data_IF_006901251246
#
_entry.id   IF_006901251246
#
_cell.length_a   1.000
_cell.length_b   1.000
_cell.length_c   1.000
_cell.angle_alpha   90.00
_cell.angle_beta   90.00
_cell.angle_gamma   90.00
#
_symmetry.space_group_name_H-M   'P 1'
#
loop_
_entity.id
_entity.type
_entity.pdbx_description
1 polymer ?
#
# COMPACT_ATOMS: atom_id res chain seq x y z
N UNK A 1 -25.44 20.17 17.58
CA UNK A 1 -23.95 20.23 17.66
C UNK A 1 -23.28 20.32 16.35
N UNK A 2 -22.62 21.66 16.10
CA UNK A 2 -22.23 21.69 14.63
C UNK A 2 -20.56 21.11 14.84
N UNK A 3 -20.96 20.26 13.60
CA UNK A 3 -19.10 19.43 13.42
C UNK A 3 -18.39 21.14 12.64
N UNK A 4 -17.41 21.10 13.65
CA UNK A 4 -16.65 22.14 13.06
C UNK A 4 -16.13 21.46 12.27
N UNK A 5 -16.16 21.77 10.74
CA UNK A 5 -15.71 21.18 9.40
C UNK A 5 -14.64 22.51 9.43
N UNK A 6 -13.29 22.69 9.18
CA UNK A 6 -12.58 23.67 8.42
C UNK A 6 -12.61 23.52 6.66
N UNK A 7 -13.11 24.57 6.86
CA UNK A 7 -13.02 24.17 4.75
C UNK A 7 -11.95 24.89 4.49
N UNK A 8 -10.83 24.36 4.18
CA UNK A 8 -9.95 25.15 3.55
C UNK A 8 -10.24 24.81 2.44
N UNK A 9 -10.55 26.22 1.74
CA UNK A 9 -11.12 26.35 -0.07
C UNK A 9 -10.21 26.13 -0.87
N UNK A 10 -9.85 24.72 -0.57
CA UNK A 10 -9.07 24.66 -2.20
C UNK A 10 -9.34 24.48 -3.18
N UNK A 11 -9.55 25.09 -3.92
CA UNK A 11 -9.78 25.49 -5.21
C UNK A 11 -9.20 23.93 -6.50
N UNK A 12 -9.20 22.95 -6.57
CA UNK A 12 -8.92 21.82 -7.34
C UNK A 12 -8.40 22.16 -8.67
N UNK A 13 -9.33 23.22 -9.44
CA UNK A 13 -8.85 23.87 -10.57
C UNK A 13 -7.92 24.72 -10.90
N UNK A 14 -7.56 25.54 -9.82
CA UNK A 14 -6.15 26.39 -9.75
C UNK A 14 -5.07 25.43 -9.65
N UNK A 15 -5.17 23.99 -9.21
CA UNK A 15 -3.91 23.47 -9.23
C UNK A 15 -3.62 22.91 -10.80
N UNK A 16 -4.29 22.97 -11.44
CA UNK A 16 -4.00 21.74 -12.36
C UNK A 16 -4.30 22.66 -14.00
N UNK A 17 -4.77 23.85 -13.69
CA UNK A 17 -5.21 24.60 -14.97
C UNK A 17 -4.30 25.91 -15.19
N UNK A 18 -2.95 25.86 -14.84
CA UNK A 18 -2.37 27.09 -15.84
C UNK A 18 -0.89 26.21 -16.28
N UNK A 19 -0.79 26.10 -17.73
CA UNK A 19 0.20 25.48 -18.57
C UNK A 19 -0.13 24.38 -18.43
N UNK A 20 -0.36 24.11 -20.91
CA UNK A 20 -0.15 22.92 -21.43
C UNK A 20 0.76 21.63 -20.65
N UNK A 21 1.35 21.70 -19.58
CA UNK A 21 2.28 20.39 -19.02
C UNK A 21 1.25 19.65 -17.86
N UNK A 22 1.51 18.41 -18.20
CA UNK A 22 0.89 17.69 -17.54
C UNK A 22 1.60 17.66 -16.08
N UNK A 23 0.75 17.77 -14.86
CA UNK A 23 0.61 17.75 -13.68
C UNK A 23 1.04 16.52 -12.82
N UNK A 24 1.85 16.04 -12.53
CA UNK A 24 1.59 14.52 -11.70
C UNK A 24 1.92 15.09 -10.06
N UNK A 25 1.18 14.40 -9.18
CA UNK A 25 0.56 14.64 -7.93
C UNK A 25 1.03 13.75 -7.35
N UNK A 26 1.39 13.66 -6.14
CA UNK A 26 1.54 13.08 -5.29
C UNK A 26 0.60 13.51 -4.05
N UNK A 27 0.02 12.74 -3.92
CA UNK A 27 -0.84 12.60 -2.35
C UNK A 27 -0.38 11.42 -1.45
N UNK A 28 0.24 12.30 0.15
CA UNK A 28 0.87 11.81 0.95
C UNK A 28 -0.59 11.95 2.46
N UNK A 29 0.14 11.11 3.51
CA UNK A 29 -0.56 11.25 4.97
C UNK A 29 0.67 12.02 5.48
N UNK A 30 0.35 13.34 6.00
CA UNK A 30 1.43 14.17 7.22
C UNK A 30 1.69 13.71 8.42
N UNK A 31 0.20 12.85 8.56
CA UNK A 31 0.30 12.19 10.12
C UNK A 31 0.84 10.65 10.62
N UNK A 32 -0.11 10.04 11.23
CA UNK A 32 -0.18 8.32 11.35
C UNK A 32 -0.98 7.90 10.23
N UNK A 33 -1.37 7.97 9.42
CA UNK A 33 -2.27 7.41 8.45
C UNK A 33 -3.85 8.04 9.16
N UNK A 34 -4.67 7.30 8.43
CA UNK A 34 -6.50 7.83 8.20
C UNK A 34 -6.83 9.45 8.05
N UNK A 35 -5.84 10.08 7.82
CA UNK A 35 -6.07 11.58 7.47
C UNK A 35 -7.03 11.89 6.57
N UNK A 36 -7.45 10.64 5.67
CA UNK A 36 -8.66 10.89 4.51
C UNK A 36 -8.29 10.91 3.32
N UNK A 37 -6.73 10.58 2.92
CA UNK A 37 -6.39 10.56 1.58
C UNK A 37 -7.21 10.05 0.63
N UNK A 38 -7.77 8.88 1.05
CA UNK A 38 -9.05 8.36 -0.25
C UNK A 38 -9.88 9.35 -0.68
N UNK A 39 -10.37 9.93 -0.17
CA UNK A 39 -11.79 11.25 -0.44
C UNK A 39 -10.97 12.57 -1.29
N UNK A 40 -9.55 12.56 -0.80
CA UNK A 40 -8.79 13.94 -1.86
C UNK A 40 -8.22 13.10 -2.93
N UNK A 41 -8.21 11.98 -2.74
CA UNK A 41 -7.77 11.22 -4.43
C UNK A 41 -9.02 10.93 -5.33
N UNK A 42 -10.07 10.89 -4.52
CA UNK A 42 -11.18 10.51 -4.98
C UNK A 42 -11.61 11.77 -5.87
N UNK A 43 -11.66 12.95 -4.83
CA UNK A 43 -11.73 14.34 -5.88
C UNK A 43 -10.86 15.04 -7.02
N UNK A 44 -9.87 14.14 -6.49
CA UNK A 44 -8.89 14.64 -7.79
C UNK A 44 -9.04 13.55 -8.89
N UNK A 45 -9.44 12.17 -8.62
CA UNK A 45 -9.56 11.51 -9.92
C UNK A 45 -10.06 11.85 -10.99
N UNK A 46 -11.00 12.48 -11.47
CA UNK A 46 -11.54 12.59 -12.44
C UNK A 46 -10.53 13.59 -13.56
N UNK A 47 -9.34 14.17 -12.92
CA UNK A 47 -8.79 15.13 -13.65
C UNK A 47 -7.01 14.71 -14.52
N UNK A 48 -7.52 13.53 -13.86
CA UNK A 48 -5.75 12.14 -13.98
C UNK A 48 -6.36 11.65 -15.07
N UNK A 49 -5.23 10.94 -15.85
CA UNK A 49 -5.74 9.26 -16.69
C UNK A 49 -5.13 8.39 -15.74
N UNK A 50 -4.26 8.66 -15.03
CA UNK A 50 -3.97 7.53 -14.04
C UNK A 50 -3.87 7.39 -12.80
N UNK A 51 -4.29 6.57 -11.58
CA UNK A 51 -3.41 6.53 -10.56
C UNK A 51 -2.97 5.34 -10.01
N UNK A 52 -1.79 5.36 -9.12
CA UNK A 52 -0.74 4.46 -8.82
C UNK A 52 -0.56 4.63 -7.53
N UNK A 53 -0.28 3.51 -6.67
CA UNK A 53 -0.30 2.97 -5.57
C UNK A 53 1.39 2.69 -5.95
N UNK A 54 1.98 3.04 -5.05
CA UNK A 54 3.41 2.99 -4.94
C UNK A 54 4.31 2.40 -3.90
N UNK A 55 3.74 2.32 -2.59
CA UNK A 55 4.66 2.04 -1.70
C UNK A 55 3.16 0.97 -0.77
N UNK A 56 3.29 0.35 0.25
CA UNK A 56 2.55 -0.32 1.60
C UNK A 56 1.79 -1.45 0.71
N UNK A 57 1.34 -1.75 1.43
CA UNK A 57 0.28 -3.11 0.82
C UNK A 57 -1.24 -3.23 1.40
N UNK A 58 -1.90 -4.79 1.79
CA UNK A 58 -3.54 -4.64 2.09
C UNK A 58 -3.49 -4.29 3.48
N UNK A 59 -2.38 -3.47 4.05
CA UNK A 59 -2.35 -2.99 5.03
C UNK A 59 -3.22 -1.65 5.22
N UNK A 60 -3.07 -0.64 4.36
CA UNK A 60 -4.14 0.22 4.28
C UNK A 60 -5.38 0.08 4.15
N UNK A 61 -6.77 1.16 4.22
CA UNK A 61 -7.84 0.66 4.22
C UNK A 61 -8.66 2.46 3.82
N UNK A 62 -8.94 2.26 2.47
CA UNK A 62 -9.75 3.42 1.81
C UNK A 62 -10.71 3.45 2.09
N UNK A 63 -11.57 3.90 2.71
CA UNK A 63 -13.22 3.89 2.47
C UNK A 63 -13.83 4.76 1.79
N UNK A 64 -14.72 4.42 0.62
CA UNK A 64 -15.20 5.18 -0.12
C UNK A 64 -16.55 5.24 0.00
N UNK A 65 -17.46 6.40 -0.48
CA UNK A 65 -18.87 6.09 -0.77
C UNK A 65 -19.01 6.48 -2.28
N UNK A 66 -19.38 5.48 -3.10
CA UNK A 66 -19.63 5.98 -4.10
C UNK A 66 -21.05 5.53 -4.88
N UNK A 67 -22.16 6.27 -5.41
CA UNK A 67 -23.06 6.22 -5.77
C UNK A 67 -24.27 5.49 -4.56
N UNK A 68 -23.78 6.03 -3.54
CA UNK A 68 -24.42 5.66 -2.02
C UNK A 68 -23.79 4.29 -1.44
N UNK A 69 -22.96 3.64 -2.24
CA UNK A 69 -22.38 2.13 -1.65
C UNK A 69 -21.44 2.40 -1.01
N UNK A 70 -20.82 1.89 -0.08
CA UNK A 70 -19.80 1.69 0.79
C UNK A 70 -18.65 0.89 0.15
N UNK A 71 -17.40 1.54 -0.34
CA UNK A 71 -16.61 0.47 -0.71
C UNK A 71 -15.09 0.70 0.08
N UNK A 72 -14.53 -0.61 0.39
CA UNK A 72 -13.24 -0.36 0.83
C UNK A 72 -12.16 -0.90 0.27
N UNK A 73 -10.58 0.17 -0.09
CA UNK A 73 -10.36 -0.09 -1.09
C UNK A 73 -8.85 -0.87 -0.07
N UNK A 74 -7.79 -1.36 -0.45
CA UNK A 74 -6.62 -1.92 0.43
C UNK A 74 -5.37 -1.65 -1.02
N UNK A 75 -5.74 -2.52 -1.27
CA UNK A 75 -4.15 -2.93 -2.55
C UNK A 75 -5.02 -2.17 -4.37
N UNK A 76 -6.06 -1.83 -4.26
CA UNK A 76 -6.47 -1.34 -5.68
C UNK A 76 -6.22 -0.05 -5.46
N UNK A 77 -5.92 0.92 -6.81
CA UNK A 77 -5.79 2.17 -6.30
C UNK A 77 -7.21 2.91 -6.27
N UNK A 78 -7.64 4.22 -5.80
CA UNK A 78 -9.24 4.44 -5.96
C UNK A 78 -9.50 4.80 -6.81
N UNK A 79 -8.73 5.48 -8.05
CA UNK A 79 -9.21 5.44 -9.06
C UNK A 79 -9.66 4.51 -10.14
N UNK A 80 -9.98 3.16 -9.26
CA UNK A 80 -10.74 2.12 -10.25
C UNK A 80 -12.04 2.32 -10.18
N UNK A 81 -12.83 3.37 -9.29
CA UNK A 81 -14.56 3.85 -9.44
C UNK A 81 -14.47 4.59 -10.31
N UNK A 82 -13.74 4.85 -11.10
CA UNK A 82 -13.93 5.93 -12.28
C UNK A 82 -13.09 5.30 -13.43
N UNK A 83 -14.58 5.00 -13.98
CA UNK A 83 -14.05 3.98 -15.62
C UNK A 83 -13.27 4.57 -16.43
N UNK A 84 -13.23 5.88 -16.43
CA UNK A 84 -11.87 6.77 -17.24
C UNK A 84 -10.16 6.13 -16.88
N UNK A 85 -10.11 5.71 -15.63
CA UNK A 85 -8.52 6.07 -15.62
C UNK A 85 -8.37 4.62 -15.32
N UNK A 86 -6.96 4.88 -15.78
CA UNK A 86 -6.57 3.48 -15.63
C UNK A 86 -5.36 3.44 -13.71
N UNK A 87 -5.29 2.30 -13.69
CA UNK A 87 -5.05 2.03 -11.83
C UNK A 87 -3.78 1.17 -12.41
N UNK A 88 -2.47 1.49 -11.04
CA UNK A 88 -1.06 0.65 -11.67
C UNK A 88 -0.97 0.51 -10.14
N UNK A 89 -0.38 -0.70 -9.74
CA UNK A 89 0.31 -1.30 -8.77
C UNK A 89 1.76 -1.28 -9.18
N UNK A 90 2.32 -0.40 -8.55
CA UNK A 90 4.25 0.04 -8.80
C UNK A 90 4.91 -0.86 -8.08
N UNK A 91 5.83 -1.27 -8.43
CA UNK A 91 7.37 -2.15 -7.47
C UNK A 91 7.74 -1.85 -6.10
N UNK A 92 6.70 -0.71 -5.58
CA UNK A 92 7.36 -0.49 -4.16
C UNK A 92 6.52 -1.37 -3.20
N UNK A 93 4.65 -2.09 -4.02
CA UNK A 93 3.85 -2.67 -3.31
C UNK A 93 3.98 -3.35 -3.05
N UNK A 94 4.16 -4.74 -1.73
CA UNK A 94 4.10 -5.99 -1.21
C UNK A 94 2.34 -6.46 -1.32
N UNK A 95 2.19 -7.33 -2.22
CA UNK A 95 0.68 -7.91 -2.64
C UNK A 95 0.52 -9.30 -2.06
N UNK A 96 -0.54 -9.25 -1.68
CA UNK A 96 -0.88 -10.49 -0.90
C UNK A 96 -2.17 -11.14 -2.42
N UNK A 97 -1.53 -11.90 -3.22
CA UNK A 97 -2.50 -12.31 -4.57
C UNK A 97 -3.92 -12.69 -3.90
N UNK A 98 -4.03 -13.48 -2.67
CA UNK A 98 -5.71 -13.92 -2.04
C UNK A 98 -6.24 -12.47 -1.91
N UNK A 99 -5.41 -11.70 -1.05
CA UNK A 99 -6.53 -10.23 -1.05
C UNK A 99 -6.80 -9.54 -2.04
N UNK A 100 -5.91 -9.41 -2.94
CA UNK A 100 -6.14 -9.02 -3.90
C UNK A 100 -7.36 -9.29 -5.12
N UNK A 101 -7.34 -10.94 -5.56
CA UNK A 101 -8.60 -11.65 -5.93
C UNK A 101 -9.73 -11.30 -5.31
N UNK A 102 -9.47 -10.91 -3.85
CA UNK A 102 -10.70 -10.88 -3.00
C UNK A 102 -11.17 -9.40 -2.87
N UNK A 103 -10.49 -8.84 -3.04
CA UNK A 103 -10.53 -7.37 -3.71
C UNK A 103 -11.59 -7.00 -4.99
N UNK A 104 -10.57 -7.50 -5.98
CA UNK A 104 -11.27 -7.81 -7.47
C UNK A 104 -12.69 -7.97 -6.92
N UNK A 105 -13.22 -9.23 -6.78
CA UNK A 105 -14.38 -9.63 -6.61
C UNK A 105 -15.08 -8.81 -5.77
N UNK A 106 -14.96 -8.24 -4.52
CA UNK A 106 -16.23 -7.29 -4.26
C UNK A 106 -16.15 -5.75 -5.10
N UNK A 107 -15.36 -5.67 -6.10
CA UNK A 107 -15.17 -4.62 -7.07
C UNK A 107 -16.29 -4.93 -8.22
N UNK A 108 -15.90 -5.26 -8.72
CA UNK A 108 -16.88 -6.53 -9.85
C UNK A 108 -18.27 -6.64 -8.77
N UNK A 109 -18.73 -7.19 -7.89
CA UNK A 109 -20.27 -7.36 -7.32
C UNK A 109 -21.15 -5.96 -7.37
N UNK A 110 -19.86 -4.87 -6.91
CA UNK A 110 -20.83 -3.53 -7.61
C UNK A 110 -20.88 -3.36 -8.47
N UNK A 111 -20.45 -3.69 -9.32
CA UNK A 111 -20.61 -3.25 -10.97
C UNK A 111 -19.08 -2.34 -11.40
N UNK A 112 -18.32 -2.41 -11.15
CA UNK A 112 -16.97 -2.26 -11.08
C UNK A 112 -16.01 -2.34 -12.15
N UNK A 113 -15.77 -2.19 -13.28
CA UNK A 113 -14.77 -2.83 -14.09
C UNK A 113 -13.38 -2.92 -13.88
N UNK A 114 -12.65 -4.15 -13.42
CA UNK A 114 -11.34 -3.89 -12.95
C UNK A 114 -10.49 -4.40 -14.32
N UNK A 115 -10.70 -5.66 -14.87
CA UNK A 115 -10.50 -5.94 -15.93
C UNK A 115 -10.03 -4.49 -17.24
N UNK A 116 -8.78 -5.09 -17.87
CA UNK A 116 -8.16 -3.57 -18.71
C UNK A 116 -7.64 -2.26 -17.91
N UNK A 117 -8.20 -2.38 -16.47
CA UNK A 117 -7.88 -0.92 -15.88
C UNK A 117 -6.94 -1.08 -15.20
N UNK A 118 -7.04 -2.26 -14.63
CA UNK A 118 -5.99 -2.28 -13.03
C UNK A 118 -4.50 -2.96 -13.83
N UNK A 119 -3.29 -2.24 -13.39
CA UNK A 119 -1.98 -2.80 -14.19
C UNK A 119 -0.97 -2.95 -12.37
N UNK A 120 -0.42 -4.27 -12.88
CA UNK A 120 0.76 -4.46 -11.95
C UNK A 120 1.75 -4.79 -12.19
N UNK A 121 2.89 -4.00 -11.63
CA UNK A 121 4.22 -4.09 -12.02
C UNK A 121 4.61 -6.00 -11.39
N UNK A 122 5.34 -6.40 -12.63
CA UNK A 122 6.02 -7.67 -12.36
C UNK A 122 6.59 -7.90 -11.14
N UNK A 123 7.76 -6.86 -10.90
CA UNK A 123 8.62 -6.94 -9.47
C UNK A 123 7.90 -6.79 -8.39
N UNK A 124 6.60 -6.78 -8.32
CA UNK A 124 6.08 -6.63 -7.17
C UNK A 124 6.47 -7.75 -6.09
N UNK A 125 6.75 -7.53 -4.31
CA UNK A 125 6.97 -8.90 -4.15
C UNK A 125 5.95 -9.45 -3.51
N UNK A 126 5.42 -10.60 -3.17
CA UNK A 126 4.37 -11.27 -3.00
C UNK A 126 4.26 -11.66 -1.38
N UNK A 127 2.97 -11.03 -1.08
CA UNK A 127 3.02 -12.04 0.46
C UNK A 127 2.71 -12.88 0.51
N UNK A 128 3.50 -14.41 1.52
CA UNK A 128 2.58 -15.76 1.39
C UNK A 128 2.70 -15.78 2.37
N UNK A 129 2.02 -17.35 2.97
CA UNK A 129 1.58 -17.82 4.07
C UNK A 129 2.65 -17.34 5.34
N UNK A 130 3.77 -17.74 5.06
CA UNK A 130 4.80 -17.61 5.72
C UNK A 130 5.43 -16.26 6.39
N UNK A 131 4.81 -14.98 5.71
CA UNK A 131 4.81 -13.48 6.25
C UNK A 131 4.13 -13.64 6.64
N UNK A 132 2.62 -14.11 6.98
CA UNK A 132 1.67 -13.85 7.87
C UNK A 132 2.27 -14.62 8.89
N UNK A 133 2.27 -15.96 9.22
CA UNK A 133 2.64 -16.76 9.93
C UNK A 133 3.69 -16.05 11.05
N UNK A 134 4.99 -15.72 10.61
CA UNK A 134 6.46 -14.84 11.09
C UNK A 134 6.07 -13.26 11.86
N UNK A 135 4.86 -12.93 11.03
CA UNK A 135 4.56 -11.28 11.98
C UNK A 135 3.86 -11.86 12.78
N UNK A 136 2.76 -12.72 13.23
CA UNK A 136 2.08 -12.94 13.90
C UNK A 136 2.73 -13.70 15.30
N UNK A 137 4.21 -14.76 15.27
CA UNK A 137 4.65 -15.45 15.88
C UNK A 137 5.77 -14.56 16.45
N UNK A 138 6.33 -13.28 15.89
CA UNK A 138 7.15 -12.21 16.43
C UNK A 138 6.77 -11.52 17.21
N UNK A 139 5.02 -10.87 17.01
CA UNK A 139 4.29 -9.95 17.88
C UNK A 139 3.90 -11.26 19.29
N UNK A 140 3.86 -12.53 19.21
CA UNK A 140 3.60 -13.29 19.78
C UNK A 140 4.70 -13.04 20.97
N UNK A 141 5.79 -13.66 20.40
CA UNK A 141 6.77 -13.59 21.33
C UNK A 141 7.58 -12.44 21.81
N UNK A 142 7.13 -11.09 21.79
CA UNK A 142 7.00 -10.07 22.20
C UNK A 142 6.22 -9.49 23.38
N UNK A 143 5.39 -10.41 23.82
CA UNK A 143 4.48 -10.16 25.09
C UNK A 143 4.02 -8.83 25.11
N UNK A 144 4.23 -8.16 25.83
CA UNK A 144 3.86 -6.56 26.52
C UNK A 144 4.55 -5.59 25.32
N UNK A 145 5.79 -6.02 24.64
CA UNK A 145 6.63 -5.12 23.93
C UNK A 145 6.21 -5.31 22.62
N UNK A 146 4.94 -5.50 22.15
CA UNK A 146 4.56 -5.49 21.13
C UNK A 146 5.03 -4.09 20.22
N UNK A 147 4.77 -4.77 18.78
CA UNK A 147 4.57 -2.86 18.18
C UNK A 147 3.34 -2.71 17.81
N UNK A 148 3.00 -3.71 17.36
CA UNK A 148 0.75 -3.49 17.03
C UNK A 148 0.98 -3.67 15.52
N UNK A 149 2.06 -4.54 15.03
CA UNK A 149 1.60 -4.71 13.29
C UNK A 149 0.19 -5.28 13.23
N UNK A 150 -0.40 -4.95 12.00
CA UNK A 150 -1.26 -5.30 11.40
C UNK A 150 -2.07 -7.22 11.21
N UNK A 151 -0.33 -7.51 11.56
CA UNK A 151 -0.27 -9.10 11.28
C UNK A 151 -0.76 -9.46 9.58
N UNK A 152 -0.51 -8.94 8.90
CA UNK A 152 -0.67 -9.05 7.33
C UNK A 152 0.72 -9.57 6.33
N UNK A 153 1.61 -9.66 7.21
CA UNK A 153 2.99 -9.96 7.06
C UNK A 153 3.56 -9.07 5.76
N UNK A 154 3.15 -7.94 5.54
CA UNK A 154 3.37 -7.06 5.18
C UNK A 154 5.44 -6.27 5.52
N UNK A 155 5.52 -5.97 7.03
CA UNK A 155 7.27 -5.72 7.62
C UNK A 155 8.16 -7.39 6.83
N UNK A 156 7.28 -8.74 7.31
CA UNK A 156 8.22 -9.67 6.65
C UNK A 156 8.95 -9.64 5.08
N UNK A 157 7.57 -9.42 4.45
CA UNK A 157 7.57 -9.21 2.89
C UNK A 157 8.57 -8.18 1.83
N UNK A 158 8.63 -6.73 3.05
CA UNK A 158 9.44 -6.22 2.64
C UNK A 158 10.85 -6.68 3.13
N UNK A 159 11.13 -7.27 4.26
CA UNK A 159 12.36 -8.11 5.07
C UNK A 159 12.42 -9.38 3.43
N UNK A 160 12.33 -9.53 3.36
CA UNK A 160 12.67 -10.21 1.85
C UNK A 160 13.16 -9.67 0.82
N UNK A 161 12.59 -8.59 0.70
CA UNK A 161 12.47 -7.91 -0.56
C UNK A 161 14.32 -7.20 -0.43
N UNK A 162 14.45 -5.89 0.71
CA UNK A 162 16.05 -5.93 0.86
C UNK A 162 16.71 -7.34 1.28
N UNK A 163 16.14 -8.48 1.52
CA UNK A 163 17.35 -9.92 1.65
C UNK A 163 17.33 -9.73 0.47
N UNK A 164 16.78 -9.59 -0.37
CA UNK A 164 16.72 -10.30 -2.15
C UNK A 164 16.35 -11.76 -2.25
N UNK A 165 15.72 -12.04 -1.62
CA UNK A 165 15.06 -13.65 -1.32
C UNK A 165 13.42 -13.44 -1.15
N UNK A 166 13.07 -12.65 -1.82
CA UNK A 166 11.49 -11.98 -1.98
C UNK A 166 10.99 -12.94 -3.08
N UNK A 167 9.88 -13.81 -3.30
CA UNK A 167 9.31 -14.03 -4.78
C UNK A 167 8.74 -13.27 -5.09
N UNK A 168 8.63 -12.77 -6.38
CA UNK A 168 8.09 -11.48 -7.14
C UNK A 168 6.73 -11.95 -7.73
N UNK A 169 6.16 -11.14 -8.58
CA UNK A 169 5.11 -11.68 -9.26
C UNK A 169 5.14 -12.18 -10.86
N UNK A 170 6.32 -12.01 -11.71
CA UNK A 170 6.94 -12.55 -12.48
C UNK A 170 7.35 -13.90 -11.88
N UNK A 171 7.65 -13.99 -11.15
CA UNK A 171 8.17 -15.74 -10.75
C UNK A 171 7.13 -16.88 -10.65
N UNK A 172 5.91 -16.31 -10.61
CA UNK A 172 4.50 -16.82 -10.82
C UNK A 172 4.73 -17.98 -12.29
N UNK A 173 5.37 -16.38 -13.09
CA UNK A 173 5.52 -17.14 -14.38
C UNK A 173 6.31 -18.42 -14.69
N UNK A 174 7.44 -18.61 -13.50
CA UNK A 174 8.41 -19.58 -14.27
C UNK A 174 8.40 -20.87 -13.16
N UNK A 175 7.35 -21.65 -13.17
CA UNK A 175 6.72 -22.75 -12.09
C UNK A 175 8.04 -22.97 -11.44
N UNK A 176 8.85 -23.76 -11.93
CA UNK A 176 10.46 -24.56 -11.56
C UNK A 176 11.22 -23.34 -10.57
N UNK A 177 11.72 -22.48 -11.15
CA UNK A 177 11.81 -21.47 -10.65
C UNK A 177 11.31 -20.71 -9.29
N UNK A 178 10.08 -21.11 -9.59
CA UNK A 178 8.95 -20.46 -8.32
C UNK A 178 9.16 -21.26 -7.30
N UNK A 179 8.85 -22.76 -7.32
CA UNK A 179 8.85 -23.42 -6.63
C UNK A 179 10.40 -23.99 -5.40
N UNK A 180 11.51 -23.91 -6.67
CA UNK A 180 12.59 -23.83 -5.99
C UNK A 180 12.81 -23.06 -4.47
N UNK A 181 12.54 -21.48 -5.14
CA UNK A 181 13.01 -20.10 -3.91
C UNK A 181 11.89 -20.53 -2.91
N UNK A 182 10.41 -20.76 -3.27
CA UNK A 182 9.58 -21.59 -2.34
C UNK A 182 9.84 -22.08 -1.13
N UNK A 183 10.82 -23.30 -1.89
CA UNK A 183 11.31 -24.13 -0.97
C UNK A 183 12.72 -23.78 -0.01
N UNK A 184 13.26 -22.55 -0.54
CA UNK A 184 14.57 -22.26 -0.08
C UNK A 184 13.96 -21.60 0.94
N UNK A 185 12.98 -20.31 1.23
CA UNK A 185 12.39 -19.52 1.73
C UNK A 185 12.21 -20.33 3.13
N UNK A 186 10.83 -21.37 2.84
CA UNK A 186 10.43 -22.61 3.66
C UNK A 186 10.96 -22.85 4.53
N UNK A 187 12.13 -23.35 4.00
CA UNK A 187 13.68 -24.11 4.81
C UNK A 187 14.38 -22.88 5.70
N UNK A 188 14.41 -21.98 5.80
CA UNK A 188 14.58 -20.59 7.00
C UNK A 188 13.42 -20.30 7.90
N UNK A 189 12.34 -20.11 6.96
CA UNK A 189 11.18 -19.77 7.94
C UNK A 189 10.77 -20.47 8.53
N UNK A 190 10.74 -22.32 8.63
CA UNK A 190 10.27 -23.61 9.27
C UNK A 190 11.53 -23.67 10.50
N UNK A 191 12.46 -23.24 10.06
CA UNK A 191 13.79 -23.31 10.98
C UNK A 191 13.21 -21.99 12.01
N UNK A 192 12.97 -20.90 11.90
CA UNK A 192 12.86 -20.23 12.84
C UNK A 192 11.28 -20.50 13.40
N UNK A 193 10.44 -21.21 13.16
CA UNK A 193 8.78 -21.22 13.52
C UNK A 193 9.34 -22.63 14.52
N UNK A 194 9.86 -23.46 14.53
CA UNK A 194 10.26 -24.20 15.28
C UNK A 194 11.44 -24.23 16.03
N UNK A 195 12.59 -23.50 15.54
CA UNK A 195 13.85 -23.37 16.97
C UNK A 195 13.47 -22.58 17.53
N UNK A 196 13.02 -21.31 17.38
CA UNK A 196 12.73 -19.92 17.86
C UNK A 196 11.48 -19.28 18.23
N UNK A 197 10.75 -19.67 17.48
CA UNK A 197 8.76 -19.35 18.07
C UNK A 197 8.39 -20.57 18.39
N UNK A 198 8.64 -21.67 18.39
CA UNK A 198 7.91 -23.07 18.59
C UNK A 198 6.22 -23.00 18.68
N UNK A 199 6.34 -22.67 16.90
CA UNK A 199 5.40 -22.97 16.13
C UNK A 199 5.28 -23.78 15.54
N UNK A 200 4.15 -24.49 14.40
CA UNK A 200 3.96 -25.29 13.36
C UNK A 200 4.67 -24.64 12.00
N UNK A 201 5.37 -25.68 11.57
CA UNK A 201 5.98 -25.61 10.25
C UNK A 201 5.14 -25.51 9.04
N UNK A 202 5.03 -24.79 8.22
CA UNK A 202 4.38 -24.82 6.82
C UNK A 202 4.41 -25.55 5.87
N UNK A 203 3.54 -26.38 5.27
CA UNK A 203 3.53 -27.42 4.06
C UNK A 203 4.12 -26.48 2.73
N UNK A 204 5.01 -27.18 1.92
CA UNK A 204 5.55 -26.60 0.59
C UNK A 204 4.11 -26.42 -0.41
N UNK A 205 3.36 -27.65 -0.41
CA UNK A 205 2.42 -28.43 -1.60
C UNK A 205 1.29 -26.95 -1.31
N UNK A 206 0.40 -26.67 -0.35
CA UNK A 206 -0.60 -25.74 -0.32
C UNK A 206 -0.48 -25.05 -0.69
N UNK A 207 0.88 -23.99 -0.56
CA UNK A 207 1.26 -22.94 -0.76
C UNK A 207 1.75 -22.63 -2.45
N UNK A 208 2.15 -23.79 -2.64
CA UNK A 208 2.58 -24.09 -4.19
C UNK A 208 1.39 -23.70 -4.95
N UNK A 209 0.53 -24.66 -5.02
CA UNK A 209 -0.76 -24.73 -5.53
C UNK A 209 -1.34 -23.51 -5.57
N UNK A 210 -1.79 -22.72 -4.17
CA UNK A 210 -2.78 -21.90 -4.35
C UNK A 210 -1.63 -20.71 -5.39
N UNK A 211 -0.69 -20.32 -4.87
CA UNK A 211 0.46 -19.90 -5.71
C UNK A 211 0.31 -19.57 -7.49
N UNK A 212 -0.07 -20.84 -7.92
CA UNK A 212 -0.01 -21.27 -9.38
C UNK A 212 -1.26 -21.09 -9.58
N UNK A 213 -3.01 -21.56 -8.76
CA UNK A 213 -3.93 -20.83 -9.17
C UNK A 213 -4.06 -19.69 -9.74
N UNK A 214 -3.20 -18.83 -8.30
CA UNK A 214 -3.29 -17.37 -8.81
C UNK A 214 -2.44 -16.79 -10.00
N UNK A 215 -1.24 -17.20 -9.80
CA UNK A 215 -0.74 -16.68 -10.88
C UNK A 215 -1.50 -17.33 -12.84
N UNK A 216 -2.16 -17.92 -12.89
CA UNK A 216 -3.15 -18.36 -14.06
C UNK A 216 -4.38 -16.52 -13.80
N UNK A 217 -4.58 -16.44 -13.07
CA UNK A 217 -5.76 -14.99 -12.40
C UNK A 217 -4.63 -13.92 -12.79
N UNK A 218 -3.62 -13.49 -12.63
CA UNK A 218 -2.62 -12.59 -11.96
C UNK A 218 -2.19 -12.32 -13.28
N UNK A 219 -1.87 -13.57 -14.75
CA UNK A 219 -1.53 -13.08 -15.84
C UNK A 219 -1.94 -11.89 -16.73
N UNK A 220 -3.30 -11.44 -16.67
CA UNK A 220 -4.01 -10.69 -17.38
C UNK A 220 -3.67 -8.95 -16.92
N UNK A 221 -3.16 -9.22 -15.67
CA UNK A 221 -2.91 -7.58 -15.19
C UNK A 221 -1.53 -7.16 -14.59
N UNK A 222 -0.39 -8.25 -15.40
CA UNK A 222 0.58 -7.64 -15.34
C UNK A 222 1.09 -7.59 -16.96
N UNK A 223 2.04 -5.76 -16.25
CA UNK A 223 2.79 -5.07 -17.31
C UNK A 223 3.80 -4.36 -16.66
N UNK A 224 4.71 -3.92 -18.07
CA UNK A 224 5.62 -3.14 -17.31
C UNK A 224 5.16 -1.36 -16.83
N UNK A 225 4.55 -1.58 -15.70
CA UNK A 225 4.08 -0.55 -14.54
C UNK A 225 4.93 0.81 -15.42
N UNK A 226 5.95 0.89 -15.35
CA UNK A 226 7.00 1.98 -14.87
C UNK A 226 7.20 2.87 -16.74
N UNK A 227 6.97 1.76 -17.62
CA UNK A 227 7.03 2.10 -19.40
C UNK A 227 5.79 2.76 -19.64
N UNK A 228 4.50 1.94 -18.84
CA UNK A 228 3.16 3.05 -19.25
C UNK A 228 2.93 4.05 -18.57
N UNK A 229 3.27 3.93 -17.47
CA UNK A 229 3.81 5.28 -16.79
C UNK A 229 4.40 6.75 -17.46
N UNK A 230 5.78 6.36 -17.73
CA UNK A 230 6.46 7.12 -18.97
C UNK A 230 6.20 7.16 -20.13
N UNK A 231 5.14 6.31 -20.63
CA UNK A 231 4.46 6.71 -22.09
C UNK A 231 3.44 7.93 -21.56
N UNK A 232 2.90 7.87 -20.81
CA UNK A 232 1.53 8.88 -19.92
C UNK A 232 2.24 10.06 -19.56
N UNK A 233 3.24 10.36 -19.27
CA UNK A 233 4.09 11.61 -18.64
C UNK A 233 4.71 12.20 -19.91
N UNK A 234 5.00 11.28 -21.10
CA UNK A 234 5.55 11.99 -22.39
C UNK A 234 4.30 12.44 -23.45
N UNK A 235 2.99 11.66 -22.80
CA UNK A 235 1.68 12.57 -23.91
C UNK A 235 1.25 13.49 -22.99
N UNK A 236 1.59 13.84 -22.38
CA UNK A 236 1.04 15.08 -21.44
C UNK A 236 0.25 14.92 -20.57
N UNK A 237 -0.04 13.69 -19.84
CA UNK A 237 -1.18 13.36 -19.02
C UNK A 237 -0.85 13.16 -17.81
N UNK A 238 -1.97 13.85 -17.03
CA UNK A 238 -1.94 13.85 -15.58
C UNK A 238 -1.93 12.67 -14.39
N UNK A 239 -0.86 12.36 -13.76
CA UNK A 239 -0.86 10.93 -12.36
C UNK A 239 -1.16 11.35 -11.52
N UNK A 240 -2.07 11.11 -10.74
CA UNK A 240 -1.95 10.81 -9.28
C UNK A 240 -1.33 9.85 -8.51
N UNK A 241 0.07 9.57 -7.86
CA UNK A 241 0.40 8.86 -6.92
C UNK A 241 -0.23 8.98 -5.77
N UNK A 242 -1.16 7.65 -5.58
CA UNK A 242 -1.43 7.65 -4.09
C UNK A 242 -0.86 6.56 -3.07
N UNK A 243 -0.72 7.56 -2.38
CA UNK A 243 0.60 7.51 -1.02
C UNK A 243 -0.64 6.18 0.35
N UNK A 244 -0.02 5.20 1.06
CA UNK A 244 -0.80 4.64 1.41
C UNK A 244 0.21 5.26 3.64
N UNK A 245 -0.34 4.94 4.19
CA UNK A 245 -0.44 5.09 5.68
C UNK A 245 -0.08 6.27 5.90
N UNK A 246 1.09 7.07 6.35
CA UNK A 246 1.90 8.39 6.65
C UNK A 246 2.62 8.86 7.67
N UNK A 247 3.56 10.20 6.80
CA UNK A 247 4.84 10.47 7.21
C UNK A 247 5.28 10.13 8.74
N UNK A 248 4.66 10.00 9.51
CA UNK A 248 4.75 9.80 11.08
C UNK A 248 5.08 7.87 11.18
N UNK A 249 4.89 7.70 9.75
CA UNK A 249 4.90 5.78 10.10
C UNK A 249 5.63 6.01 9.40
N UNK A 250 6.80 6.65 8.71
CA UNK A 250 7.66 5.58 7.75
C UNK A 250 8.97 5.13 8.52
N UNK A 251 9.23 4.36 7.72
CA UNK A 251 10.11 3.52 8.58
C UNK A 251 11.61 3.88 8.20
N UNK A 252 12.40 5.23 7.92
CA UNK A 252 12.80 6.07 8.09
C UNK A 252 13.19 7.57 9.41
N UNK A 253 12.10 8.12 8.90
CA UNK A 253 11.55 9.07 9.85
C UNK A 253 10.29 9.55 10.49
N UNK A 254 9.58 7.88 10.45
CA UNK A 254 8.49 8.41 11.56
C UNK A 254 8.99 7.97 12.91
N UNK A 255 8.00 7.82 13.49
CA UNK A 255 8.19 7.46 15.49
C UNK A 255 8.77 5.87 15.49
N UNK A 256 10.07 5.60 15.12
CA UNK A 256 10.60 4.49 14.95
C UNK A 256 10.98 3.70 16.49
N UNK A 257 10.31 2.49 16.67
CA UNK A 257 10.38 1.37 16.08
C UNK A 257 8.41 1.10 15.77
N UNK A 258 7.83 2.01 15.80
CA UNK A 258 5.93 2.07 15.78
C UNK A 258 6.29 2.52 14.32
N UNK A 259 6.15 1.90 13.33
CA UNK A 259 6.66 2.38 11.71
C UNK A 259 5.82 1.00 10.93
N UNK A 260 5.42 1.95 9.90
CA UNK A 260 5.27 0.62 8.70
C UNK A 260 6.32 0.30 8.16
N UNK A 261 6.68 -1.10 7.86
CA UNK A 261 7.87 -1.17 6.98
C UNK A 261 7.97 -0.89 5.79
N UNK A 262 7.37 0.17 5.05
CA UNK A 262 7.65 1.04 4.23
C UNK A 262 7.98 2.57 4.19
N UNK A 263 8.52 3.37 2.90
CA UNK A 263 8.56 4.31 2.79
C UNK A 263 7.46 5.00 2.80
N UNK A 264 6.63 6.08 3.22
CA UNK A 264 5.57 6.66 3.49
C UNK A 264 5.69 8.19 2.68
N UNK A 265 7.04 8.64 2.72
CA UNK A 265 7.12 10.51 2.16
C UNK A 265 7.42 10.67 0.57
N UNK A 266 7.15 11.90 -0.19
CA UNK A 266 6.70 11.57 -1.75
C UNK A 266 7.76 10.80 -2.67
N UNK A 267 9.57 11.62 -1.92
CA UNK A 267 10.20 10.36 -2.84
C UNK A 267 10.53 9.03 -3.00
N UNK A 268 9.59 8.26 -1.98
CA UNK A 268 8.95 6.81 -2.51
C UNK A 268 7.88 6.88 -3.66
N UNK A 269 7.28 7.67 -4.26
CA UNK A 269 6.73 7.47 -5.58
C UNK A 269 7.42 7.12 -6.80
N UNK A 270 8.30 8.05 -7.12
CA UNK A 270 9.31 7.74 -7.90
C UNK A 270 9.98 6.54 -8.00
N UNK A 271 10.84 5.73 -7.14
CA UNK A 271 10.92 4.39 -6.67
C UNK A 271 9.94 3.40 -6.81
N UNK A 272 8.97 3.32 -6.14
CA UNK A 272 8.14 2.93 -5.99
C UNK A 272 7.11 2.56 -7.37
N UNK A 273 6.77 3.54 -7.99
CA UNK A 273 6.39 3.65 -9.60
C UNK A 273 7.30 3.08 -10.76
N UNK A 274 8.49 3.14 -10.53
CA UNK A 274 9.82 3.17 -11.59
C UNK A 274 9.78 4.88 -12.54
N UNK A 275 9.20 6.08 -11.64
CA UNK A 275 9.02 7.34 -12.66
C UNK A 275 10.55 7.93 -12.11
N UNK A 276 10.98 8.94 -12.99
CA UNK A 276 11.66 9.91 -12.82
C UNK A 276 11.74 10.93 -11.67
N UNK A 277 12.18 10.91 -10.30
CA UNK A 277 12.13 12.46 -9.60
C UNK A 277 11.08 13.33 -10.11
N UNK A 278 11.87 14.34 -11.10
CA UNK A 278 11.76 14.98 -11.99
C UNK A 278 10.61 15.46 -12.45
N UNK A 279 9.46 13.92 -12.43
CA UNK A 279 7.90 13.89 -13.17
C UNK A 279 7.38 14.53 -11.75
N UNK A 280 7.47 14.28 -10.82
CA UNK A 280 6.99 14.30 -9.73
C UNK A 280 6.59 15.86 -9.30
N UNK A 281 5.68 16.37 -10.26
CA UNK A 281 5.55 17.96 -9.81
C UNK A 281 4.98 18.55 -8.82
N UNK A 282 4.08 17.97 -8.11
CA UNK A 282 3.23 18.30 -6.98
C UNK A 282 3.46 17.54 -5.54
N UNK A 283 3.67 18.09 -4.21
CA UNK A 283 3.28 16.84 -2.89
C UNK A 283 2.24 17.66 -2.65
N UNK A 284 0.91 16.84 -2.12
CA UNK A 284 -0.07 16.90 -1.67
C UNK A 284 -0.28 16.30 0.09
N UNK A 285 0.32 16.67 0.94
CA UNK A 285 0.33 16.29 2.26
C UNK A 285 -1.46 16.75 3.19
N UNK A 286 -1.99 15.45 3.40
CA UNK A 286 -2.72 15.26 3.44
C UNK A 286 -3.13 15.70 5.72
N UNK A 287 -3.35 16.35 6.23
CA UNK A 287 -3.51 16.48 7.54
C UNK A 287 -5.21 16.38 7.93
N UNK A 288 -5.28 15.91 9.07
CA UNK A 288 -6.84 16.37 9.83
C UNK A 288 -6.55 17.05 10.54
N UNK A 289 -7.88 17.73 11.47
CA UNK A 289 -7.72 18.81 12.18
C UNK A 289 -7.53 17.83 14.09
N UNK A 290 -8.01 16.76 14.14
CA UNK A 290 -7.87 15.48 14.84
C UNK A 290 -7.36 14.43 14.81
N UNK A 291 -5.96 14.70 14.95
CA UNK A 291 -5.36 13.09 14.37
C UNK A 291 -5.43 11.68 15.45
N UNK A 292 -5.32 10.81 14.66
CA UNK A 292 -5.82 9.58 14.87
C UNK A 292 -4.51 8.93 14.83
N UNK A 293 -4.15 7.61 15.45
CA UNK A 293 -3.07 6.71 15.94
C UNK A 293 -3.93 5.24 15.63
N UNK A 294 -3.32 4.28 14.87
CA UNK A 294 -3.44 3.15 14.80
C UNK A 294 -2.38 2.20 15.20
N UNK A 295 -2.53 1.06 16.40
CA UNK A 295 -1.28 0.27 16.67
C UNK A 295 -0.47 1.44 17.98
N UNK A 296 0.59 0.75 18.58
CA UNK A 296 1.39 1.27 19.64
C UNK A 296 2.12 2.17 19.57
N UNK A 297 2.48 2.49 20.39
CA UNK A 297 4.08 4.17 20.14
C UNK A 297 3.22 5.32 20.81
N UNK A 298 4.60 6.15 20.22
CA UNK A 298 4.09 7.54 20.76
C UNK A 298 2.80 8.15 20.40
N UNK A 299 1.86 8.93 21.21
CA UNK A 299 1.17 9.71 20.40
C UNK A 299 1.11 10.97 21.20
N UNK A 300 1.72 11.88 20.67
CA UNK A 300 1.89 13.51 21.61
C UNK A 300 0.79 13.96 21.85
N UNK A 301 -0.19 13.85 20.52
CA UNK A 301 -1.14 14.59 20.90
C UNK A 301 -2.63 14.03 21.35
N UNK A 302 -2.26 12.91 22.24
CA UNK A 302 -3.54 12.37 22.94
C UNK A 302 -3.25 13.14 24.31
N UNK A 303 -4.99 13.66 24.21
CA UNK A 303 -5.61 14.92 25.49
C UNK A 303 -5.07 13.31 26.73
N UNK A 304 -4.90 12.79 26.90
CA UNK A 304 -5.09 11.87 27.96
C UNK A 304 -3.34 11.73 28.61
N UNK A 305 -2.76 11.72 27.48
CA UNK A 305 -1.11 12.11 27.70
C UNK A 305 -0.84 13.16 27.84
N UNK A 306 -1.44 13.57 27.76
CA UNK A 306 -0.99 15.60 27.48
C UNK A 306 -1.64 16.21 28.77
N UNK A 307 -2.84 15.69 29.18
CA UNK A 307 -3.09 15.69 30.62
C UNK A 307 -2.29 15.67 31.94
N UNK A 308 -1.67 13.94 31.56
CA UNK A 308 -0.82 13.40 32.40
C UNK A 308 0.58 14.43 32.47
N UNK A 309 0.97 14.55 32.06
CA UNK A 309 2.36 15.55 31.89
C UNK A 309 2.20 17.04 31.99
N UNK A 310 1.12 17.23 32.02
CA UNK A 310 0.28 18.58 32.81
C UNK A 310 0.31 19.03 34.56
N UNK A 311 0.17 17.96 35.14
CA UNK A 311 -0.34 17.11 36.27
C UNK A 311 0.90 17.00 36.83
N UNK A 312 1.84 16.56 36.48
CA UNK A 312 3.69 16.64 37.05
C UNK A 312 4.31 18.21 36.94
N UNK A 313 3.90 18.86 36.59
CA UNK A 313 4.19 20.59 36.71
C UNK A 313 3.83 21.18 38.14
#
# INVERSE_FOLDING_TARGET
MNNGQLFFVFNPNKLILENNMSRNIVVIGAQWGDEGKGKIVDLLTPQVAAVVRFQGGHNAGHTLWVDGKRTVLRLIPSGILHEQVKCFIGSGVVISPQELFKEIHELEKTGASVHNRLLIAPTCPLILPYHIAIDHAREQSRGAQKIGTTGRGIGPAYEDKVARRALRVLDLFEPKLFAQRLKENLAIYNCQFKHLYHTSELAFDPIYQDCMHYAQQMKPFVEDVSHHLNQYIQAGKNILFEGAQGSLLDIDYGTYPFVTSSNCLAGAAAVGSGVASKSLHYVLGIVKAYATRVGSGPFPTCLLYTSDAADER
#
